data_IF_232422839049
#
_entry.id   IF_232422839049
#
_cell.length_a   1.000
_cell.length_b   1.000
_cell.length_c   1.000
_cell.angle_alpha   90.00
_cell.angle_beta   90.00
_cell.angle_gamma   90.00
#
_symmetry.space_group_name_H-M   'P 1'
#
loop_
_entity.id
_entity.type
_entity.pdbx_description
1 polymer ?
#
# COMPACT_ATOMS: atom_id res chain seq x y z
N UNK A 1 29.27 -104.51 68.50
CA UNK A 1 28.61 -103.19 68.10
C UNK A 1 29.02 -102.19 66.63
N UNK A 2 28.58 -102.35 65.57
CA UNK A 2 28.41 -101.13 64.69
C UNK A 2 27.72 -100.29 64.12
N UNK A 3 28.00 -99.15 65.33
CA UNK A 3 27.21 -97.96 65.32
C UNK A 3 26.88 -96.96 64.46
N UNK A 4 26.73 -97.69 63.19
CA UNK A 4 26.46 -96.90 61.66
C UNK A 4 25.31 -95.91 62.04
N UNK A 5 25.26 -94.56 61.96
CA UNK A 5 24.44 -93.71 61.74
C UNK A 5 24.29 -93.20 60.42
N UNK A 6 23.11 -92.32 60.22
CA UNK A 6 22.96 -91.62 59.00
C UNK A 6 22.15 -89.99 59.40
N UNK A 7 23.21 -89.34 59.14
CA UNK A 7 22.39 -87.59 59.09
C UNK A 7 21.60 -88.13 57.94
N UNK A 8 20.16 -86.97 58.36
CA UNK A 8 19.65 -86.80 57.28
C UNK A 8 19.84 -85.01 57.37
N UNK A 9 20.57 -84.58 56.61
CA UNK A 9 20.87 -82.96 55.82
C UNK A 9 20.09 -81.78 56.20
N UNK A 10 19.89 -80.57 56.61
CA UNK A 10 18.69 -79.64 56.05
C UNK A 10 19.58 -79.02 55.02
N UNK A 11 18.05 -78.74 54.25
CA UNK A 11 18.53 -78.29 53.00
C UNK A 11 19.90 -76.82 52.89
N UNK A 12 20.72 -77.69 51.70
CA UNK A 12 21.85 -76.60 51.82
C UNK A 12 23.16 -77.12 52.67
N UNK A 13 23.34 -78.40 53.50
CA UNK A 13 24.05 -78.95 53.88
C UNK A 13 24.41 -80.35 53.29
N UNK A 14 25.74 -80.74 53.19
CA UNK A 14 25.98 -82.19 52.84
C UNK A 14 27.24 -82.54 53.83
N UNK A 15 27.36 -83.98 53.66
CA UNK A 15 28.48 -84.91 53.71
C UNK A 15 27.67 -85.25 55.35
N UNK A 16 28.91 -86.54 55.73
CA UNK A 16 28.20 -87.75 56.41
C UNK A 16 27.37 -87.12 58.00
N UNK A 17 28.17 -85.81 58.53
CA UNK A 17 27.35 -84.68 59.40
C UNK A 17 27.00 -83.48 59.48
N UNK A 18 26.71 -83.33 58.11
CA UNK A 18 25.97 -82.16 57.42
C UNK A 18 27.16 -81.03 57.48
N UNK A 19 28.15 -81.29 57.84
CA UNK A 19 29.03 -80.72 57.76
C UNK A 19 29.66 -79.32 56.58
N UNK A 20 28.85 -80.20 55.85
CA UNK A 20 29.25 -79.37 53.67
C UNK A 20 28.59 -78.12 53.69
N UNK A 21 28.90 -76.86 53.67
CA UNK A 21 28.25 -76.13 53.25
C UNK A 21 28.49 -76.16 51.30
N UNK A 22 26.66 -75.77 51.08
CA UNK A 22 26.27 -76.35 49.45
C UNK A 22 26.52 -74.80 48.97
N UNK A 23 28.28 -74.87 47.94
CA UNK A 23 28.18 -73.28 47.31
C UNK A 23 26.97 -73.75 45.94
N UNK A 24 25.39 -72.61 46.42
CA UNK A 24 24.98 -72.76 45.48
C UNK A 24 24.98 -71.94 44.42
N UNK A 25 26.03 -70.93 44.23
CA UNK A 25 26.30 -70.06 42.98
C UNK A 25 27.22 -70.77 42.23
N UNK A 26 28.18 -72.10 42.14
CA UNK A 26 28.63 -72.76 41.29
C UNK A 26 27.58 -73.35 40.32
N UNK A 27 26.28 -73.40 40.36
CA UNK A 27 25.16 -73.62 38.91
C UNK A 27 24.82 -72.46 38.28
N UNK A 28 25.65 -71.19 38.66
CA UNK A 28 25.38 -69.61 37.99
C UNK A 28 24.07 -69.48 38.10
N UNK A 29 23.41 -69.65 38.71
CA UNK A 29 21.63 -69.54 39.13
C UNK A 29 21.05 -67.65 38.72
N UNK A 30 22.11 -66.57 39.10
CA UNK A 30 22.10 -65.50 38.37
C UNK A 30 22.13 -65.39 37.37
N UNK A 31 21.19 -64.42 36.38
CA UNK A 31 21.13 -64.04 35.06
C UNK A 31 21.73 -62.73 35.04
N UNK A 32 21.72 -62.55 33.75
CA UNK A 32 22.01 -60.82 33.05
C UNK A 32 23.39 -60.14 33.98
N UNK A 33 24.42 -61.09 33.50
CA UNK A 33 25.48 -60.85 34.75
C UNK A 33 25.31 -60.19 35.97
N UNK A 34 24.66 -60.74 36.92
CA UNK A 34 24.52 -60.30 38.14
C UNK A 34 25.31 -61.45 39.01
N UNK A 35 25.68 -60.89 40.31
CA UNK A 35 26.77 -60.99 41.15
C UNK A 35 26.18 -62.12 41.83
N UNK A 36 26.64 -63.32 42.04
CA UNK A 36 25.94 -64.26 42.76
C UNK A 36 26.76 -64.32 44.43
N UNK A 37 25.88 -64.29 45.79
CA UNK A 37 26.22 -64.60 46.51
C UNK A 37 25.95 -65.83 47.33
N UNK A 38 26.64 -66.57 47.39
CA UNK A 38 25.92 -67.73 48.59
C UNK A 38 25.57 -67.66 50.01
N UNK A 39 24.68 -68.28 50.45
CA UNK A 39 24.03 -67.79 51.29
C UNK A 39 23.00 -68.53 52.08
N UNK A 40 23.69 -70.02 53.09
CA UNK A 40 23.01 -71.01 54.11
C UNK A 40 22.50 -70.90 54.76
N UNK A 41 21.00 -71.33 54.52
CA UNK A 41 20.86 -72.12 53.14
C UNK A 41 20.13 -71.45 52.23
N UNK A 42 20.86 -71.71 50.81
CA UNK A 42 20.62 -70.99 49.51
C UNK A 42 21.29 -70.16 49.27
N UNK A 43 20.89 -68.95 48.11
CA UNK A 43 21.82 -68.21 47.64
C UNK A 43 20.92 -66.75 47.26
N UNK A 44 21.95 -65.78 46.96
CA UNK A 44 21.11 -64.63 46.57
C UNK A 44 21.45 -63.74 45.45
N UNK A 45 20.82 -63.75 43.97
CA UNK A 45 21.81 -62.34 43.44
C UNK A 45 21.18 -61.15 43.77
N UNK A 46 22.55 -59.92 43.77
CA UNK A 46 22.73 -58.66 43.38
C UNK A 46 22.44 -57.80 41.97
N UNK A 47 21.32 -57.99 41.84
CA UNK A 47 21.25 -57.65 40.79
C UNK A 47 21.75 -56.54 40.19
N UNK A 48 22.12 -56.29 38.29
CA UNK A 48 22.58 -55.11 38.02
C UNK A 48 21.58 -54.27 37.87
N UNK A 49 22.35 -52.80 37.67
CA UNK A 49 21.13 -51.72 37.58
C UNK A 49 20.09 -52.50 36.26
N UNK A 50 18.57 -51.70 36.09
CA UNK A 50 17.90 -52.25 34.97
C UNK A 50 17.19 -53.42 35.46
N UNK A 51 17.39 -54.76 36.11
CA UNK A 51 16.83 -55.74 36.42
C UNK A 51 16.69 -55.86 37.95
N UNK A 52 15.73 -57.17 37.55
CA UNK A 52 14.66 -57.33 38.87
C UNK A 52 14.24 -58.91 38.96
N UNK A 53 14.09 -59.28 40.01
CA UNK A 53 13.42 -60.19 40.17
C UNK A 53 14.82 -61.36 41.08
N UNK A 54 14.33 -62.58 41.58
CA UNK A 54 15.36 -63.50 42.21
C UNK A 54 16.33 -63.69 41.69
N UNK A 55 16.42 -63.91 40.77
CA UNK A 55 17.52 -64.70 40.00
C UNK A 55 18.09 -62.96 38.99
N UNK A 56 17.34 -62.11 38.70
CA UNK A 56 17.59 -61.00 38.18
C UNK A 56 17.36 -61.08 36.89
N UNK A 57 16.23 -62.09 36.66
CA UNK A 57 16.02 -62.55 35.15
C UNK A 57 15.17 -61.39 34.51
N UNK A 58 14.70 -60.53 35.17
CA UNK A 58 13.27 -59.64 34.36
C UNK A 58 14.04 -57.90 34.17
N UNK A 59 13.56 -57.78 33.03
CA UNK A 59 14.29 -55.96 32.86
C UNK A 59 13.11 -55.50 33.43
N UNK A 60 13.81 -54.45 34.30
CA UNK A 60 12.47 -53.37 34.51
C UNK A 60 12.23 -52.43 33.34
N UNK A 61 10.72 -52.27 33.50
CA UNK A 61 10.23 -51.51 32.76
C UNK A 61 9.76 -49.89 32.85
N UNK A 62 11.18 -49.05 32.62
CA UNK A 62 10.72 -47.69 33.14
C UNK A 62 9.98 -46.96 32.43
N UNK A 63 8.99 -47.43 31.31
CA UNK A 63 8.30 -46.65 30.88
C UNK A 63 6.95 -46.87 31.65
N UNK A 64 6.80 -48.26 32.32
CA UNK A 64 5.69 -47.66 33.14
C UNK A 64 5.65 -46.73 34.19
N UNK A 65 6.27 -46.12 34.22
CA UNK A 65 6.13 -44.66 35.02
C UNK A 65 5.99 -43.55 34.38
N UNK A 66 5.71 -43.95 32.67
CA UNK A 66 5.56 -42.58 32.29
C UNK A 66 6.47 -41.46 31.76
N UNK A 67 7.53 -41.32 32.02
CA UNK A 67 8.62 -40.78 32.04
C UNK A 67 8.82 -39.86 31.04
N UNK A 68 8.26 -39.92 29.75
CA UNK A 68 8.15 -38.62 28.70
C UNK A 68 7.44 -37.50 28.93
N UNK A 69 7.71 -36.77 28.52
CA UNK A 69 6.67 -35.54 28.72
C UNK A 69 6.56 -35.01 27.36
N UNK A 70 4.88 -33.95 27.10
CA UNK A 70 4.93 -33.59 26.23
C UNK A 70 4.84 -34.74 24.60
N UNK A 71 3.50 -35.55 25.50
CA UNK A 71 3.24 -36.62 24.04
C UNK A 71 5.03 -37.81 23.47
N UNK A 72 5.80 -37.33 24.15
CA UNK A 72 7.07 -38.18 24.08
C UNK A 72 6.50 -39.44 23.87
N UNK A 73 7.16 -40.51 23.03
CA UNK A 73 7.26 -41.95 22.79
C UNK A 73 8.03 -42.29 24.07
N UNK A 74 7.76 -43.43 25.16
CA UNK A 74 9.13 -44.08 25.92
C UNK A 74 9.36 -45.23 24.88
N UNK A 75 10.98 -45.07 25.24
CA UNK A 75 11.42 -46.45 24.87
C UNK A 75 12.34 -46.97 25.85
N UNK A 76 11.75 -48.38 26.56
CA UNK A 76 12.38 -49.18 27.08
C UNK A 76 13.92 -49.58 26.71
N UNK A 77 15.01 -49.68 27.70
CA UNK A 77 16.56 -49.27 27.74
C UNK A 77 17.01 -50.23 28.14
N UNK A 78 18.16 -50.95 28.66
CA UNK A 78 18.81 -51.82 29.77
C UNK A 78 20.34 -51.56 29.62
N UNK A 79 20.76 -51.02 30.70
CA UNK A 79 19.74 -50.23 31.69
C UNK A 79 18.74 -49.12 31.55
N UNK A 80 17.74 -48.21 32.13
CA UNK A 80 17.11 -47.57 31.97
C UNK A 80 16.26 -46.83 30.85
N UNK A 81 15.86 -46.03 30.31
CA UNK A 81 15.33 -45.47 29.35
C UNK A 81 15.33 -44.55 28.15
N UNK A 82 14.74 -44.38 27.15
CA UNK A 82 15.25 -42.77 26.55
C UNK A 82 13.65 -42.45 25.78
N UNK A 83 13.63 -41.26 26.15
CA UNK A 83 12.17 -40.25 25.22
C UNK A 83 12.26 -40.11 23.76
N UNK A 84 12.22 -40.19 22.79
CA UNK A 84 11.82 -39.81 21.59
C UNK A 84 10.67 -38.70 21.59
N UNK A 85 11.15 -37.76 21.78
CA UNK A 85 10.79 -36.40 21.41
C UNK A 85 9.30 -35.96 19.88
N UNK A 86 8.77 -35.41 20.43
CA UNK A 86 8.08 -35.11 19.20
C UNK A 86 8.62 -33.67 18.27
N UNK A 87 8.56 -33.11 17.35
CA UNK A 87 9.02 -32.19 16.78
C UNK A 87 8.53 -30.69 17.73
N UNK A 88 9.65 -30.07 18.14
CA UNK A 88 9.14 -29.25 18.54
C UNK A 88 10.44 -28.84 20.36
N UNK A 89 10.29 -30.07 20.79
CA UNK A 89 10.49 -30.38 22.26
C UNK A 89 11.30 -30.95 22.09
N UNK A 90 12.99 -30.91 23.01
CA UNK A 90 14.00 -31.70 23.57
C UNK A 90 14.30 -31.47 24.78
N UNK A 91 15.32 -31.88 25.07
CA UNK A 91 15.65 -32.63 26.85
C UNK A 91 15.41 -34.11 26.76
N UNK A 92 16.18 -34.49 27.69
CA UNK A 92 16.13 -36.16 28.02
C UNK A 92 14.68 -37.11 28.45
N UNK A 93 14.03 -35.80 28.84
CA UNK A 93 12.51 -36.21 28.96
C UNK A 93 11.46 -35.80 27.93
N UNK A 94 11.89 -35.07 26.85
CA UNK A 94 11.02 -34.21 25.65
C UNK A 94 10.68 -32.73 26.66
N UNK A 95 11.13 -32.30 28.03
CA UNK A 95 10.50 -31.41 29.10
C UNK A 95 10.50 -30.00 28.44
N UNK A 96 11.57 -29.92 27.84
CA UNK A 96 11.89 -28.18 27.02
C UNK A 96 11.43 -27.96 25.36
N UNK A 97 10.45 -27.32 25.66
CA UNK A 97 10.23 -26.59 23.93
C UNK A 97 11.11 -26.02 23.57
N UNK A 98 11.41 -25.83 22.03
CA UNK A 98 12.59 -25.24 21.81
C UNK A 98 11.94 -23.93 21.50
N UNK A 99 12.10 -22.77 21.44
CA UNK A 99 12.04 -21.84 20.69
C UNK A 99 12.56 -21.46 19.46
N UNK A 100 12.48 -21.45 18.51
CA UNK A 100 12.96 -21.30 17.04
C UNK A 100 13.22 -20.22 16.65
N UNK A 101 12.39 -18.96 17.81
CA UNK A 101 12.89 -17.65 17.34
C UNK A 101 14.22 -17.41 18.06
N UNK A 102 14.59 -17.96 18.70
CA UNK A 102 16.40 -17.53 19.57
C UNK A 102 17.28 -17.42 18.29
N UNK A 103 17.26 -18.07 17.23
CA UNK A 103 17.70 -18.33 15.77
C UNK A 103 17.60 -16.47 14.61
N UNK A 104 16.63 -16.18 14.93
CA UNK A 104 16.36 -14.57 14.58
C UNK A 104 15.83 -15.34 12.74
N UNK A 105 14.73 -16.32 12.57
CA UNK A 105 14.64 -16.66 11.40
C UNK A 105 14.15 -15.85 10.29
N UNK A 106 13.09 -14.35 11.23
CA UNK A 106 12.73 -13.40 10.58
C UNK A 106 13.65 -12.35 9.97
N UNK A 107 13.19 -12.18 8.44
CA UNK A 107 13.92 -10.78 8.26
C UNK A 107 13.11 -9.80 8.07
N UNK A 108 13.54 -8.41 7.39
CA UNK A 108 13.35 -7.11 7.28
C UNK A 108 12.25 -6.98 8.25
N UNK A 109 12.62 -7.04 9.90
CA UNK A 109 12.56 -6.55 10.99
C UNK A 109 11.13 -6.99 11.43
N UNK A 110 10.58 -8.39 10.44
CA UNK A 110 9.18 -8.51 11.07
C UNK A 110 9.24 -9.67 11.92
N UNK A 111 8.64 -9.74 12.96
CA UNK A 111 7.93 -10.19 14.26
C UNK A 111 8.20 -11.58 14.44
N UNK A 112 9.20 -12.37 15.28
CA UNK A 112 9.03 -13.65 15.09
C UNK A 112 8.16 -14.02 16.39
N UNK A 113 7.00 -15.01 15.98
CA UNK A 113 5.84 -15.77 17.00
C UNK A 113 6.58 -17.49 16.96
N UNK A 114 7.01 -17.61 18.19
CA UNK A 114 7.56 -19.15 18.57
C UNK A 114 5.96 -19.68 18.28
N UNK A 115 6.39 -21.15 18.16
CA UNK A 115 4.73 -21.90 17.77
C UNK A 115 5.23 -23.87 17.69
N UNK A 116 4.90 -24.25 18.56
CA UNK A 116 5.30 -25.89 18.50
C UNK A 116 4.24 -26.53 17.80
N UNK A 117 4.91 -27.22 16.91
CA UNK A 117 5.88 -26.99 16.42
C UNK A 117 6.67 -26.19 15.63
N UNK A 118 7.82 -25.86 15.52
CA UNK A 118 8.16 -24.67 14.25
C UNK A 118 7.80 -23.23 14.83
N UNK A 119 8.05 -22.02 13.97
CA UNK A 119 7.89 -20.43 14.02
C UNK A 119 6.87 -20.10 12.97
N UNK A 120 6.10 -18.53 13.28
CA UNK A 120 5.75 -17.95 12.21
C UNK A 120 6.50 -16.50 12.31
N UNK A 121 6.70 -15.83 11.09
CA UNK A 121 6.71 -14.55 11.02
C UNK A 121 4.88 -13.58 10.65
N UNK A 122 5.51 -12.64 11.62
CA UNK A 122 4.67 -11.32 10.72
C UNK A 122 4.89 -10.31 10.44
N UNK A 123 5.26 -10.33 8.65
CA UNK A 123 5.57 -9.76 8.05
C UNK A 123 5.25 -7.98 8.02
N UNK A 124 6.10 -6.94 8.32
CA UNK A 124 5.63 -5.82 8.05
C UNK A 124 5.04 -5.12 6.47
N UNK A 125 4.59 -4.63 6.70
CA UNK A 125 3.84 -3.53 5.22
C UNK A 125 4.39 -4.00 4.13
N UNK A 126 4.43 -4.60 3.43
CA UNK A 126 5.15 -4.30 1.48
C UNK A 126 6.12 -5.85 1.71
N UNK A 127 5.94 -6.80 2.73
CA UNK A 127 7.10 -7.93 2.64
C UNK A 127 6.23 -9.23 2.71
N UNK A 128 6.46 -10.83 2.45
CA UNK A 128 5.78 -11.43 2.62
C UNK A 128 6.42 -12.92 2.20
N UNK A 129 5.95 -13.90 2.23
CA UNK A 129 6.65 -15.63 2.54
C UNK A 129 6.81 -15.83 3.72
N UNK A 130 7.41 -17.21 4.16
CA UNK A 130 7.50 -17.37 5.39
C UNK A 130 8.50 -17.18 6.32
N UNK A 131 9.76 -16.36 5.82
CA UNK A 131 10.55 -15.47 6.69
C UNK A 131 10.80 -13.78 6.00
N UNK A 132 9.89 -13.63 5.62
CA UNK A 132 9.12 -12.24 5.03
C UNK A 132 10.74 -11.35 4.09
N UNK A 133 11.01 -12.71 3.70
CA UNK A 133 12.59 -12.07 2.24
C UNK A 133 11.89 -11.45 1.19
N UNK A 134 10.49 -11.80 1.05
CA UNK A 134 10.00 -11.49 -0.38
C UNK A 134 8.91 -10.15 -0.05
N UNK A 135 10.21 -8.85 -1.02
CA UNK A 135 8.98 -7.46 -1.42
C UNK A 135 7.99 -7.90 -2.30
N UNK A 136 7.06 -7.31 -1.81
CA UNK A 136 5.55 -7.29 -2.76
C UNK A 136 5.82 -6.41 -3.99
N UNK A 137 5.27 -6.49 -4.70
CA UNK A 137 5.32 -5.80 -5.98
C UNK A 137 3.96 -5.35 -6.17
N UNK A 138 4.13 -4.25 -5.61
CA UNK A 138 2.62 -3.50 -5.83
C UNK A 138 2.20 -3.10 -7.37
N UNK A 139 3.16 -2.88 -8.32
CA UNK A 139 2.64 -2.27 -9.92
C UNK A 139 2.29 -4.15 -10.33
N UNK A 140 2.58 -5.44 -9.62
CA UNK A 140 1.46 -6.89 -10.58
C UNK A 140 0.53 -6.67 -10.60
N UNK A 141 -0.39 -6.05 -10.09
CA UNK A 141 -1.87 -5.29 -10.43
C UNK A 141 -2.17 -4.52 -11.46
N UNK A 142 -1.11 -3.81 -12.22
CA UNK A 142 -1.05 -2.35 -13.18
C UNK A 142 -1.60 -1.65 -12.45
N UNK A 143 -1.53 -0.61 -11.30
CA UNK A 143 -2.41 0.06 -11.02
C UNK A 143 -2.09 1.40 -12.42
N UNK A 144 -1.59 1.77 -13.06
CA UNK A 144 -1.24 2.97 -13.75
C UNK A 144 -1.80 2.84 -14.89
N UNK A 145 -2.56 3.88 -15.06
CA UNK A 145 -3.73 4.00 -16.00
C UNK A 145 -2.80 4.71 -17.42
N UNK A 146 -3.30 4.26 -18.45
CA UNK A 146 -3.47 5.24 -19.53
C UNK A 146 -2.10 4.64 -20.08
N UNK A 147 -1.87 3.18 -19.36
CA UNK A 147 -0.21 3.03 -20.49
C UNK A 147 0.78 3.58 -19.55
N UNK A 148 0.86 4.23 -18.21
CA UNK A 148 1.69 4.31 -17.36
C UNK A 148 2.66 3.88 -16.88
N UNK A 149 4.00 4.24 -16.73
CA UNK A 149 5.31 3.28 -16.39
C UNK A 149 5.18 3.05 -14.87
N UNK A 150 4.89 2.00 -14.04
CA UNK A 150 4.69 1.81 -12.59
C UNK A 150 6.35 1.59 -12.15
N UNK A 151 6.14 1.98 -11.00
CA UNK A 151 7.77 1.57 -10.10
C UNK A 151 7.49 1.18 -9.00
N UNK A 152 7.67 -0.03 -8.64
CA UNK A 152 7.73 -0.70 -7.76
C UNK A 152 8.71 0.16 -6.57
N UNK A 153 7.74 0.50 -5.01
CA UNK A 153 8.45 0.73 -3.97
C UNK A 153 7.94 0.18 -2.65
N UNK A 154 8.50 -0.05 -1.74
CA UNK A 154 8.14 -0.35 -0.58
C UNK A 154 7.02 -0.15 0.08
N UNK A 155 5.98 -1.09 -0.13
CA UNK A 155 4.82 -0.64 0.55
C UNK A 155 3.95 -0.03 -0.19
N UNK A 156 4.29 0.71 -1.45
CA UNK A 156 3.81 1.18 -2.26
C UNK A 156 4.57 1.82 -3.54
N UNK A 157 3.51 2.37 -4.55
CA UNK A 157 4.09 2.74 -5.85
C UNK A 157 4.27 3.89 -6.50
N UNK A 158 4.91 3.56 -7.47
CA UNK A 158 4.77 5.37 -8.36
C UNK A 158 4.33 5.29 -9.57
N UNK A 159 3.46 6.14 -10.65
CA UNK A 159 2.72 5.81 -12.01
C UNK A 159 3.85 7.17 -12.05
N UNK A 160 4.75 6.56 -13.26
CA UNK A 160 5.15 7.68 -14.31
C UNK A 160 3.87 7.69 -15.43
N UNK A 161 3.82 9.23 -15.82
CA UNK A 161 2.33 9.19 -16.61
C UNK A 161 2.78 9.82 -17.74
N UNK A 162 2.22 8.76 -18.95
CA UNK A 162 2.64 9.81 -20.01
C UNK A 162 1.99 11.42 -20.22
N UNK A 163 2.48 11.97 -21.06
CA UNK A 163 2.25 13.23 -21.15
C UNK A 163 0.66 13.37 -21.65
N UNK A 164 0.42 14.48 -21.22
CA UNK A 164 -1.31 14.49 -21.26
C UNK A 164 -2.29 13.78 -20.13
N UNK A 165 -1.70 13.07 -19.23
CA UNK A 165 -2.27 12.91 -17.93
C UNK A 165 -1.19 12.93 -16.81
N UNK A 166 -2.24 12.96 -15.39
CA UNK A 166 -1.48 13.13 -14.20
C UNK A 166 -2.76 12.42 -13.60
N UNK A 167 -1.82 12.56 -12.26
CA UNK A 167 -2.94 11.47 -10.52
C UNK A 167 -2.10 10.69 -10.43
N UNK A 168 -2.13 10.03 -9.39
CA UNK A 168 -1.52 8.96 -8.76
C UNK A 168 -1.26 7.92 -9.58
N UNK A 169 -2.17 7.45 -10.13
CA UNK A 169 -2.32 6.54 -11.00
C UNK A 169 -3.07 6.42 -12.71
N UNK A 170 -2.17 8.35 -12.84
CA UNK A 170 -2.15 8.72 -14.53
C UNK A 170 -3.89 8.46 -14.63
N UNK A 171 -4.94 8.39 -13.88
CA UNK A 171 -6.04 8.61 -14.01
C UNK A 171 -7.10 10.14 -15.05
N UNK A 172 -6.16 10.64 -14.72
CA UNK A 172 -6.96 12.56 -14.68
C UNK A 172 -6.15 12.52 -16.11
N UNK A 173 -6.90 12.81 -17.00
CA UNK A 173 -6.37 13.68 -18.58
C UNK A 173 -6.34 15.10 -18.08
N UNK A 174 -5.08 15.54 -18.52
CA UNK A 174 -4.91 17.42 -18.41
C UNK A 174 -5.58 18.03 -19.38
N UNK A 175 -6.13 18.77 -18.72
CA UNK A 175 -7.38 19.92 -20.13
C UNK A 175 -6.23 21.20 -20.16
N UNK A 176 -5.93 21.12 -21.48
CA UNK A 176 -4.69 22.59 -21.91
C UNK A 176 -5.78 23.36 -22.09
N UNK A 177 -6.71 23.61 -22.27
CA UNK A 177 -8.05 24.80 -22.33
C UNK A 177 -8.20 25.39 -20.88
N UNK A 178 -8.14 25.00 -19.97
CA UNK A 178 -7.95 25.36 -18.64
C UNK A 178 -6.84 26.96 -18.59
N UNK A 179 -6.12 27.12 -19.10
CA UNK A 179 -4.74 27.81 -19.28
C UNK A 179 -5.59 28.93 -20.10
N UNK A 180 -6.43 28.72 -21.05
CA UNK A 180 -7.54 29.85 -21.83
C UNK A 180 -6.40 29.87 -23.50
N UNK A 181 -5.75 29.18 -24.02
CA UNK A 181 -4.62 29.45 -24.44
C UNK A 181 -5.34 30.23 -25.94
N UNK A 182 -6.27 29.89 -26.53
CA UNK A 182 -7.11 31.14 -27.65
C UNK A 182 -7.29 31.92 -27.21
N UNK A 183 -6.53 32.60 -27.87
CA UNK A 183 -7.11 34.19 -28.48
C UNK A 183 -7.93 35.24 -29.10
N UNK A 184 -8.11 36.40 -29.03
CA UNK A 184 -9.10 37.00 -29.95
C UNK A 184 -10.43 35.86 -30.17
N UNK A 185 -11.29 35.95 -29.04
CA UNK A 185 -12.43 34.71 -28.72
C UNK A 185 -12.34 33.84 -29.75
N UNK A 186 -11.08 32.64 -29.85
CA UNK A 186 -10.58 31.56 -30.40
C UNK A 186 -11.23 30.53 -29.03
N UNK A 187 -12.52 29.60 -30.04
CA UNK A 187 -13.03 28.00 -29.24
C UNK A 187 -12.04 26.93 -28.97
N UNK A 188 -11.40 27.09 -27.41
CA UNK A 188 -10.38 25.98 -27.32
C UNK A 188 -10.83 24.42 -27.25
N UNK A 189 -10.35 23.71 -27.81
CA UNK A 189 -10.97 22.00 -28.07
C UNK A 189 -9.20 21.38 -27.24
N UNK A 190 -9.81 20.67 -26.34
CA UNK A 190 -8.89 19.94 -25.59
C UNK A 190 -8.39 18.63 -26.24
N UNK A 191 -7.11 18.40 -25.84
CA UNK A 191 -6.38 16.85 -26.94
C UNK A 191 -5.71 16.33 -26.36
N UNK A 192 -5.34 14.55 -26.54
CA UNK A 192 -4.96 14.28 -25.15
C UNK A 192 -3.08 14.94 -25.57
N UNK A 193 -2.17 15.55 -24.76
CA UNK A 193 -1.25 16.31 -24.26
C UNK A 193 -1.05 17.42 -25.63
N UNK A 194 -2.41 18.23 -25.34
CA UNK A 194 -2.41 19.00 -26.45
C UNK A 194 -3.80 19.62 -26.51
N UNK A 195 -3.82 20.69 -27.20
CA UNK A 195 -4.95 21.40 -27.63
C UNK A 195 -5.13 21.95 -29.09
N UNK A 196 -6.45 22.15 -29.25
CA UNK A 196 -6.52 23.27 -30.75
C UNK A 196 -7.72 24.56 -30.71
N UNK A 197 -7.37 25.52 -30.99
CA UNK A 197 -8.15 26.75 -31.12
C UNK A 197 -8.57 27.07 -32.53
N UNK A 198 -10.29 26.92 -32.80
CA UNK A 198 -11.19 27.30 -33.66
C UNK A 198 -11.07 28.86 -33.47
N UNK A 199 -10.31 29.05 -34.61
CA UNK A 199 -10.34 31.01 -34.44
C UNK A 199 -11.37 31.46 -35.38
N UNK A 200 -12.15 32.08 -34.65
CA UNK A 200 -13.29 33.26 -34.96
C UNK A 200 -12.97 33.31 -36.81
N UNK A 201 -13.80 34.10 -37.40
CA UNK A 201 -13.17 34.74 -38.92
C UNK A 201 -12.42 35.50 -38.98
N UNK A 202 -12.00 35.99 -38.01
CA UNK A 202 -11.13 37.39 -38.02
C UNK A 202 -9.64 36.98 -37.25
N UNK A 203 -9.88 36.28 -37.14
CA UNK A 203 -8.24 35.70 -36.29
C UNK A 203 -7.43 34.38 -37.07
N UNK A 204 -6.51 34.28 -37.09
CA UNK A 204 -5.45 33.07 -37.77
C UNK A 204 -4.29 33.09 -36.46
N UNK A 205 -3.50 31.84 -36.61
CA UNK A 205 -2.56 31.11 -36.51
C UNK A 205 -2.77 30.05 -35.00
N UNK A 206 -2.28 29.50 -34.54
CA UNK A 206 -2.27 28.18 -33.55
C UNK A 206 -2.96 28.34 -32.54
N UNK A 207 -3.15 29.82 -31.93
CA UNK A 207 -3.63 30.23 -31.32
C UNK A 207 -4.74 31.60 -31.49
N UNK A 208 -4.75 31.76 -32.56
CA UNK A 208 -5.75 32.51 -32.78
C UNK A 208 -4.92 34.43 -32.68
N UNK A 209 -3.72 34.40 -32.49
CA UNK A 209 -2.82 35.10 -31.62
C UNK A 209 -2.87 36.35 -32.49
N UNK A 210 -3.29 35.90 -34.10
CA UNK A 210 -3.12 37.27 -35.02
C UNK A 210 -4.61 37.32 -35.74
N UNK A 211 -4.89 38.41 -35.94
CA UNK A 211 -5.82 39.01 -36.72
C UNK A 211 -5.84 38.92 -38.20
N UNK A 212 -6.76 38.64 -38.78
CA UNK A 212 -6.58 37.74 -40.08
C UNK A 212 -6.73 39.20 -40.97
N UNK A 213 -5.53 39.31 -42.31
CA UNK A 213 -5.39 40.31 -43.16
C UNK A 213 -6.09 39.89 -44.42
N UNK A 214 -6.72 39.97 -44.73
CA UNK A 214 -7.75 39.99 -45.97
C UNK A 214 -6.37 40.36 -47.05
N UNK A 215 -5.98 41.29 -46.63
CA UNK A 215 -4.85 42.14 -48.00
C UNK A 215 -3.88 41.36 -48.00
N UNK A 216 -3.41 40.05 -47.28
CA UNK A 216 -2.48 39.43 -47.80
C UNK A 216 -2.21 38.61 -49.01
N UNK A 217 -2.97 38.14 -49.44
CA UNK A 217 -3.49 37.45 -51.05
C UNK A 217 -3.29 38.45 -51.98
N UNK A 218 -3.26 39.63 -51.97
CA UNK A 218 -3.15 41.32 -52.66
C UNK A 218 -4.45 40.95 -53.39
N UNK A 219 -5.17 41.06 -53.04
CA UNK A 219 -6.74 40.70 -53.69
C UNK A 219 -6.82 41.46 -54.64
N UNK A 220 -6.81 43.51 -54.29
CA UNK A 220 -6.73 44.12 -55.21
C UNK A 220 -5.56 44.11 -56.58
N UNK A 221 -6.21 44.01 -57.68
CA UNK A 221 -5.75 44.12 -59.29
C UNK A 221 -5.11 45.73 -59.41
N UNK A 222 -4.38 45.59 -60.71
CA UNK A 222 -3.65 47.09 -61.50
C UNK A 222 -3.60 48.14 -60.23
N UNK A 223 -2.74 47.90 -59.38
CA UNK A 223 -2.41 48.45 -58.70
C UNK A 223 -3.08 48.97 -57.51
N UNK A 224 -4.42 48.69 -57.51
CA UNK A 224 -5.20 49.28 -56.18
C UNK A 224 -4.87 48.96 -54.72
N UNK A 225 -4.92 50.30 -53.86
CA UNK A 225 -5.11 50.19 -52.48
C UNK A 225 -5.49 48.86 -51.55
N UNK A 226 -4.88 48.30 -50.90
CA UNK A 226 -6.20 47.36 -50.10
C UNK A 226 -5.99 47.70 -48.68
N UNK A 227 -7.57 47.74 -48.22
CA UNK A 227 -7.39 47.90 -47.03
C UNK A 227 -8.33 46.78 -46.17
N UNK A 228 -7.57 46.92 -45.15
CA UNK A 228 -7.93 45.30 -44.07
C UNK A 228 -9.25 46.32 -43.49
N UNK A 229 -10.24 45.11 -43.57
CA UNK A 229 -10.87 45.47 -42.83
C UNK A 229 -11.93 44.58 -41.56
N UNK A 230 -13.13 44.22 -41.20
CA UNK A 230 -13.29 43.65 -40.13
C UNK A 230 -14.20 42.51 -40.69
N UNK A 231 -14.36 42.61 -41.70
CA UNK A 231 -15.35 41.42 -41.94
C UNK A 231 -14.73 41.49 -43.78
N UNK A 232 -13.16 41.32 -44.26
CA UNK A 232 -12.92 40.87 -45.62
C UNK A 232 -11.76 42.37 -45.98
N UNK A 233 -11.55 42.24 -46.71
CA UNK A 233 -11.08 43.24 -47.72
C UNK A 233 -11.72 44.39 -48.60
N UNK A 234 -11.46 46.01 -48.53
CA UNK A 234 -11.95 46.97 -49.41
C UNK A 234 -10.71 47.55 -50.03
N UNK A 235 -10.85 47.26 -51.86
CA UNK A 235 -9.89 47.70 -52.58
C UNK A 235 -10.08 49.34 -52.73
N UNK A 236 -9.33 50.16 -53.00
CA UNK A 236 -9.06 51.42 -53.27
C UNK A 236 -8.39 51.63 -55.04
N UNK A 237 -9.08 51.66 -56.15
CA UNK A 237 -8.65 51.58 -57.22
C UNK A 237 -8.13 53.36 -57.51
N UNK A 238 -6.93 52.76 -58.70
CA UNK A 238 -6.64 53.67 -59.23
C UNK A 238 -7.40 54.66 -60.29
N UNK A 239 -7.54 55.64 -60.89
CA UNK A 239 -8.16 56.19 -61.76
C UNK A 239 -7.99 55.54 -62.85
N UNK A 240 -9.49 55.47 -63.36
CA UNK A 240 -10.02 54.52 -64.83
C UNK A 240 -10.17 53.03 -64.25
N UNK A 241 -10.10 52.91 -63.32
CA UNK A 241 -10.29 51.57 -62.77
C UNK A 241 -11.46 51.30 -61.57
N UNK A 242 -12.32 50.35 -61.52
CA UNK A 242 -13.48 49.87 -61.02
C UNK A 242 -13.83 48.53 -60.52
N UNK A 243 -14.96 48.05 -59.87
CA UNK A 243 -15.16 47.02 -59.48
C UNK A 243 -14.69 46.76 -57.77
N UNK A 244 -14.71 45.40 -57.30
CA UNK A 244 -14.85 45.30 -56.04
C UNK A 244 -13.74 44.83 -55.97
N UNK A 245 -12.55 44.58 -56.75
CA UNK A 245 -11.30 44.10 -57.00
C UNK A 245 -10.58 44.89 -57.63
N UNK A 246 -11.27 45.79 -58.14
CA UNK A 246 -10.58 46.85 -59.32
C UNK A 246 -10.08 46.08 -61.06
N UNK A 247 -10.63 45.27 -61.42
CA UNK A 247 -10.96 43.99 -62.61
C UNK A 247 -11.07 44.67 -63.95
N UNK A 248 -12.08 46.05 -63.22
CA UNK A 248 -12.84 46.69 -64.85
C UNK A 248 -12.02 48.24 -64.52
N UNK A 249 -11.65 48.01 -66.11
CA UNK A 249 -11.52 49.04 -66.73
C UNK A 249 -12.25 50.18 -67.65
N UNK A 250 -12.50 51.91 -67.51
CA UNK A 250 -13.35 52.32 -67.95
C UNK A 250 -12.62 52.20 -69.71
N UNK A 251 -13.50 51.56 -70.79
CA UNK A 251 -13.50 51.97 -72.39
C UNK A 251 -14.20 52.89 -72.37
N UNK A 252 -13.60 53.76 -72.56
CA UNK A 252 -14.20 55.44 -73.49
C UNK A 252 -14.06 55.03 -74.82
N UNK A 253 -14.90 54.09 -75.40
CA UNK A 253 -15.18 54.16 -76.79
C UNK A 253 -16.79 53.57 -76.77
N UNK A 254 -17.45 54.65 -76.87
CA UNK A 254 -18.61 54.70 -77.69
C UNK A 254 -19.83 56.23 -77.39
N UNK A 255 -19.48 57.09 -78.03
CA UNK A 255 -20.43 57.11 -79.55
C UNK A 255 -21.80 58.01 -79.28
N UNK A 256 -21.50 59.50 -80.49
CA UNK A 256 -22.19 59.91 -80.39
C UNK A 256 -23.60 60.06 -80.50
N UNK A 257 -24.45 60.89 -79.53
CA UNK A 257 -25.91 61.15 -79.34
C UNK A 257 -25.69 62.59 -79.88
N UNK A 258 -25.74 63.00 -81.19
CA UNK A 258 -26.27 64.11 -81.66
C UNK A 258 -27.60 64.68 -82.12
N UNK A 259 -28.72 64.91 -81.14
CA UNK A 259 -29.84 64.99 -81.84
C UNK A 259 -30.42 66.80 -80.89
N UNK A 260 -30.00 67.69 -81.98
CA UNK A 260 -31.32 68.65 -81.90
C UNK A 260 -32.43 68.69 -81.50
N UNK A 261 -33.34 68.88 -80.05
CA UNK A 261 -34.23 70.66 -80.14
C UNK A 261 -34.59 70.31 -79.17
N UNK A 262 -34.52 71.53 -78.03
CA UNK A 262 -35.41 71.90 -77.00
C UNK A 262 -35.65 71.03 -76.37
N UNK A 263 -35.26 70.34 -75.26
CA UNK A 263 -35.44 70.75 -73.15
C UNK A 263 -34.64 69.99 -72.36
N UNK A 264 -34.08 71.11 -71.31
CA UNK A 264 -34.12 70.09 -70.15
C UNK A 264 -32.72 69.26 -70.18
N UNK A 265 -31.67 70.03 -69.87
CA UNK A 265 -30.59 70.16 -69.08
C UNK A 265 -30.51 70.07 -67.52
N UNK A 266 -30.75 68.68 -67.11
CA UNK A 266 -30.92 68.10 -65.53
C UNK A 266 -29.60 67.50 -64.94
N UNK A 267 -28.72 68.08 -64.93
CA UNK A 267 -28.06 67.78 -63.40
C UNK A 267 -28.49 66.99 -62.02
N UNK A 268 -28.35 65.91 -62.23
CA UNK A 268 -28.93 65.51 -60.75
C UNK A 268 -27.80 63.95 -60.28
N UNK A 269 -27.33 64.19 -59.51
CA UNK A 269 -26.28 63.34 -59.05
C UNK A 269 -26.95 62.18 -58.68
N UNK A 270 -26.05 60.87 -58.93
CA UNK A 270 -26.05 59.58 -58.70
C UNK A 270 -26.24 58.94 -57.10
N UNK A 271 -27.41 58.72 -56.96
CA UNK A 271 -27.60 57.72 -56.25
C UNK A 271 -28.16 56.02 -56.28
N UNK A 272 -27.69 55.32 -56.86
CA UNK A 272 -27.62 54.43 -57.04
C UNK A 272 -28.71 53.47 -55.54
N UNK A 273 -29.88 52.61 -55.90
CA UNK A 273 -30.28 51.98 -54.89
C UNK A 273 -29.69 50.05 -54.62
N UNK A 274 -28.94 50.39 -53.92
CA UNK A 274 -29.16 48.98 -53.25
C UNK A 274 -28.10 48.87 -52.00
N UNK A 275 -29.11 47.89 -51.11
CA UNK A 275 -28.35 47.45 -49.60
C UNK A 275 -28.07 48.57 -48.56
N UNK A 276 -28.68 47.89 -47.04
CA UNK A 276 -29.15 48.05 -46.06
C UNK A 276 -30.23 49.25 -45.60
N UNK A 277 -31.46 49.03 -45.30
CA UNK A 277 -31.65 48.74 -43.80
C UNK A 277 -32.57 48.12 -43.26
N UNK A 278 -32.53 47.07 -43.18
CA UNK A 278 -33.05 46.48 -41.76
C UNK A 278 -33.64 47.56 -40.50
N UNK A 279 -34.41 47.30 -39.69
CA UNK A 279 -35.40 48.56 -38.52
C UNK A 279 -36.44 49.27 -39.08
N UNK A 280 -37.60 48.54 -39.81
CA UNK A 280 -38.79 48.88 -39.33
C UNK A 280 -39.67 47.84 -38.87
N UNK A 281 -39.52 47.19 -37.36
CA UNK A 281 -40.13 46.78 -36.93
C UNK A 281 -39.36 46.43 -35.61
N UNK A 282 -39.54 47.70 -34.86
CA UNK A 282 -38.83 47.37 -33.29
C UNK A 282 -39.59 48.52 -32.99
N UNK A 283 -40.66 48.40 -32.77
CA UNK A 283 -41.84 49.24 -31.81
C UNK A 283 -43.48 48.42 -31.51
N UNK A 284 -43.05 47.39 -31.48
CA UNK A 284 -44.27 46.38 -31.51
C UNK A 284 -43.79 45.10 -30.24
N UNK A 285 -43.03 44.67 -29.88
CA UNK A 285 -42.82 43.38 -29.16
C UNK A 285 -41.80 43.83 -27.84
N UNK A 286 -41.34 45.17 -27.63
CA UNK A 286 -41.10 45.13 -25.98
C UNK A 286 -41.65 45.63 -25.25
N UNK A 287 -43.02 45.78 -25.61
CA UNK A 287 -44.64 46.01 -25.02
C UNK A 287 -44.97 44.74 -23.54
N UNK A 288 -44.74 43.31 -24.56
CA UNK A 288 -45.67 42.19 -24.75
C UNK A 288 -44.80 41.66 -23.35
N UNK A 289 -43.38 41.64 -23.43
CA UNK A 289 -42.52 40.99 -21.95
C UNK A 289 -42.64 41.59 -20.80
N UNK A 290 -42.46 43.10 -20.85
CA UNK A 290 -42.30 43.89 -19.96
C UNK A 290 -43.75 43.85 -18.94
N UNK A 291 -45.26 43.91 -19.63
CA UNK A 291 -46.12 43.63 -19.17
C UNK A 291 -46.57 41.99 -18.40
N UNK A 292 -45.95 40.48 -18.98
CA UNK A 292 -46.08 39.64 -18.54
C UNK A 292 -45.15 39.10 -17.12
N UNK A 293 -44.17 39.80 -17.13
CA UNK A 293 -42.92 39.96 -15.99
C UNK A 293 -43.57 40.70 -14.68
N UNK A 294 -44.56 42.07 -15.07
CA UNK A 294 -44.65 42.22 -14.07
C UNK A 294 -46.66 41.92 -13.65
N UNK A 295 -47.07 41.17 -14.35
CA UNK A 295 -48.11 40.37 -13.58
C UNK A 295 -47.87 38.64 -13.08
N UNK A 296 -46.60 38.66 -13.54
CA UNK A 296 -46.49 37.22 -12.60
C UNK A 296 -45.44 37.50 -11.42
N UNK A 297 -45.22 38.74 -11.19
CA UNK A 297 -43.94 39.57 -10.21
C UNK A 297 -45.34 39.84 -9.13
N UNK A 298 -46.72 40.33 -9.59
CA UNK A 298 -47.50 40.75 -8.65
C UNK A 298 -48.72 39.58 -8.10
N UNK A 299 -48.48 38.39 -8.69
CA UNK A 299 -49.01 37.19 -8.28
C UNK A 299 -48.68 36.17 -7.47
N UNK A 300 -47.01 36.21 -7.52
CA UNK A 300 -46.24 35.63 -6.66
C UNK A 300 -46.26 36.26 -5.41
N UNK A 301 -46.63 37.51 -5.32
CA UNK A 301 -46.72 38.60 -4.22
C UNK A 301 -48.19 38.53 -3.45
N UNK A 302 -48.91 38.20 -4.19
CA UNK A 302 -50.35 37.88 -3.47
C UNK A 302 -50.71 36.24 -2.68
N UNK A 303 -49.43 35.44 -3.40
CA UNK A 303 -49.23 33.86 -2.89
C UNK A 303 -48.58 33.64 -1.68
N UNK A 304 -47.83 35.10 -1.37
CA UNK A 304 -46.53 34.88 0.15
C UNK A 304 -47.34 35.52 0.89
N UNK A 305 -49.14 36.23 0.85
CA UNK A 305 -49.66 37.20 2.24
C UNK A 305 -51.01 36.28 2.63
N UNK A 306 -51.63 35.22 1.93
CA UNK A 306 -52.79 34.69 2.30
C UNK A 306 -53.01 32.82 2.74
N UNK A 307 -52.39 33.58 4.46
CA UNK A 307 -51.75 32.64 5.58
C UNK A 307 -53.10 31.29 5.12
N UNK A 308 -53.11 29.92 6.06
CA UNK A 308 -53.93 29.74 7.31
C UNK A 308 -53.86 28.06 6.17
N UNK A 309 -53.24 27.13 6.70
CA UNK A 309 -53.95 25.88 7.65
C UNK A 309 -54.68 24.98 7.13
N UNK A 310 -54.53 23.39 7.18
CA UNK A 310 -55.21 22.39 7.89
C UNK A 310 -54.92 20.67 6.52
N UNK A 311 -54.92 20.10 7.54
CA UNK A 311 -55.17 18.90 6.97
C UNK A 311 -54.57 17.71 6.32
N UNK A 312 -53.82 16.99 6.52
CA UNK A 312 -53.75 15.70 7.10
C UNK A 312 -54.71 14.29 6.91
N UNK A 313 -54.42 13.54 6.22
CA UNK A 313 -53.99 12.10 6.51
C UNK A 313 -53.62 11.20 5.35
N UNK A 314 -52.42 10.28 5.49
CA UNK A 314 -52.44 8.53 6.09
C UNK A 314 -52.50 8.70 4.52
N UNK A 315 -50.82 7.61 4.46
CA UNK A 315 -50.35 7.01 4.74
C UNK A 315 -50.33 5.11 4.01
N UNK A 316 -49.73 4.39 4.01
CA UNK A 316 -48.28 4.43 4.33
C UNK A 316 -47.39 3.29 3.30
N UNK A 317 -45.52 2.96 3.46
CA UNK A 317 -45.23 2.54 4.00
C UNK A 317 -43.29 3.03 4.45
N UNK A 318 -42.91 3.03 5.23
CA UNK A 318 -42.15 2.26 6.53
C UNK A 318 -40.57 3.05 6.71
N UNK A 319 -40.46 3.20 7.84
CA UNK A 319 -39.26 3.58 8.62
C UNK A 319 -39.24 4.33 10.24
N UNK A 320 -38.94 3.26 11.02
CA UNK A 320 -38.84 4.69 12.58
C UNK A 320 -37.56 4.05 12.74
N UNK A 321 -36.19 4.60 12.50
CA UNK A 321 -35.59 5.64 13.92
C UNK A 321 -35.17 5.35 15.74
N UNK A 322 -34.16 5.47 15.96
CA UNK A 322 -34.26 5.79 17.36
C UNK A 322 -32.57 6.78 16.80
N UNK A 323 -32.86 7.73 18.16
CA UNK A 323 -31.28 8.70 18.50
C UNK A 323 -30.50 8.36 19.34
N UNK A 324 -29.22 9.30 19.37
CA UNK A 324 -28.44 9.09 20.30
C UNK A 324 -27.83 10.87 20.75
N UNK A 325 -28.23 10.66 22.14
CA UNK A 325 -27.82 11.72 23.06
C UNK A 325 -26.94 10.81 24.24
N UNK A 326 -25.49 12.02 24.64
CA UNK A 326 -24.77 11.73 25.54
C UNK A 326 -25.22 10.92 26.96
N UNK A 327 -24.58 10.39 27.33
CA UNK A 327 -24.00 10.56 29.20
C UNK A 327 -23.04 9.47 29.19
N UNK A 328 -22.49 9.61 30.81
CA UNK A 328 -21.36 9.34 31.24
C UNK A 328 -21.23 7.41 31.36
N UNK A 329 -20.16 6.82 31.33
CA UNK A 329 -19.89 5.48 32.23
C UNK A 329 -19.53 6.42 33.67
N UNK A 330 -20.00 5.80 35.21
CA UNK A 330 -19.66 5.42 35.86
C UNK A 330 -19.30 3.91 36.16
N UNK A 331 -18.42 3.56 37.47
CA UNK A 331 -17.80 2.82 37.86
C UNK A 331 -19.51 1.59 39.01
N UNK A 332 -19.11 0.39 38.78
CA UNK A 332 -19.61 -0.26 39.54
C UNK A 332 -18.60 -1.47 39.25
N UNK A 333 -18.31 -1.94 40.93
CA UNK A 333 -17.17 -3.44 41.07
C UNK A 333 -18.01 -4.42 41.06
N UNK A 334 -16.90 -5.42 40.73
CA UNK A 334 -17.16 -6.72 41.85
C UNK A 334 -15.61 -6.82 42.30
N UNK A 335 -15.77 -7.85 43.17
CA UNK A 335 -15.35 -8.43 44.40
C UNK A 335 -14.20 -9.31 44.47
N UNK A 336 -13.71 -9.59 45.23
CA UNK A 336 -12.09 -10.12 44.88
C UNK A 336 -12.10 -11.61 45.53
N UNK A 337 -10.90 -12.00 44.55
CA UNK A 337 -10.17 -13.77 45.13
C UNK A 337 -8.62 -13.25 45.09
N UNK A 338 -8.37 -13.45 46.35
CA UNK A 338 -7.03 -13.81 47.03
C UNK A 338 -6.89 -15.13 46.91
N UNK A 339 -5.72 -15.95 47.11
CA UNK A 339 -4.09 -15.10 47.29
C UNK A 339 -3.53 -16.31 46.26
N UNK A 340 -2.31 -15.56 46.30
CA UNK A 340 -0.85 -15.75 47.11
C UNK A 340 0.02 -15.52 46.15
N UNK A 341 1.48 -15.03 46.91
CA UNK A 341 2.53 -14.51 46.85
C UNK A 341 3.14 -16.00 45.88
N UNK A 342 4.34 -16.23 45.31
CA UNK A 342 5.78 -15.68 44.99
C UNK A 342 6.94 -15.97 43.83
N UNK A 343 7.40 -14.98 43.94
CA UNK A 343 8.58 -15.57 42.83
C UNK A 343 9.08 -14.44 41.62
N UNK A 344 10.49 -13.70 41.31
CA UNK A 344 10.81 -13.19 40.76
C UNK A 344 10.43 -11.46 40.35
N UNK A 345 11.46 -10.81 41.22
CA UNK A 345 12.14 -9.70 41.60
C UNK A 345 13.45 -10.05 40.86
N UNK A 346 13.32 -10.70 39.59
CA UNK A 346 14.63 -10.93 38.36
C UNK A 346 14.57 -10.79 37.13
N UNK A 347 13.28 -10.40 36.89
CA UNK A 347 12.83 -9.92 35.33
C UNK A 347 13.45 -8.50 34.93
N UNK A 348 13.02 -7.54 35.62
CA UNK A 348 13.24 -5.89 35.35
C UNK A 348 14.59 -5.34 35.34
N UNK A 349 15.69 -6.90 35.78
CA UNK A 349 17.12 -6.14 35.97
C UNK A 349 18.20 -6.70 34.23
N UNK A 350 17.28 -7.30 33.84
CA UNK A 350 17.96 -7.73 32.79
C UNK A 350 17.88 -7.27 31.10
N UNK A 351 16.51 -6.58 31.00
CA UNK A 351 16.26 -5.44 30.25
C UNK A 351 17.44 -4.03 29.79
N UNK A 352 18.16 -3.96 30.74
CA UNK A 352 19.47 -2.79 30.84
C UNK A 352 20.72 -3.30 30.88
N UNK A 353 21.27 -4.52 30.20
CA UNK A 353 22.44 -4.95 29.97
C UNK A 353 22.98 -5.42 28.89
N UNK A 354 21.84 -5.26 28.04
CA UNK A 354 22.31 -5.83 26.57
C UNK A 354 22.23 -5.14 25.41
N UNK A 355 22.43 -3.30 25.65
CA UNK A 355 22.35 -2.49 25.06
C UNK A 355 23.24 -1.66 25.61
N UNK A 356 24.79 -1.89 26.08
CA UNK A 356 26.07 -1.34 25.56
C UNK A 356 26.95 -2.37 24.90
N UNK A 357 27.51 -3.20 23.98
CA UNK A 357 28.86 -3.12 23.83
C UNK A 357 28.05 -3.58 22.00
N UNK A 358 28.76 -2.59 21.06
CA UNK A 358 28.86 -2.91 19.55
C UNK A 358 28.07 -1.91 18.62
N UNK A 359 28.14 -0.37 19.01
CA UNK A 359 27.75 0.38 17.40
C UNK A 359 28.77 0.23 16.83
N UNK A 360 29.10 -0.73 15.64
CA UNK A 360 29.47 -0.73 14.42
C UNK A 360 28.70 0.97 13.82
N UNK A 361 29.81 2.28 14.00
CA UNK A 361 28.65 3.06 12.98
C UNK A 361 29.37 3.39 11.19
N UNK A 362 28.49 2.58 9.96
CA UNK A 362 28.86 2.35 8.58
C UNK A 362 28.38 4.19 8.36
N UNK A 363 30.16 4.48 8.00
CA UNK A 363 30.03 6.11 7.36
C UNK A 363 29.49 5.28 5.84
N UNK A 364 28.21 5.49 5.14
CA UNK A 364 27.96 5.77 3.90
C UNK A 364 28.02 7.39 3.07
N UNK A 365 29.43 6.94 1.74
CA UNK A 365 29.44 7.69 0.71
C UNK A 365 28.42 7.71 -0.10
N UNK A 366 27.96 8.78 -0.47
CA UNK A 366 27.60 9.36 -1.80
C UNK A 366 28.57 9.95 -2.37
N UNK A 367 28.43 10.29 -4.17
CA UNK A 367 29.61 10.63 -4.80
C UNK A 367 29.92 11.70 -5.05
N UNK A 368 29.65 12.84 -3.87
CA UNK A 368 30.03 14.68 -4.18
C UNK A 368 30.84 15.02 -2.99
N UNK A 369 32.34 14.53 -3.17
CA UNK A 369 32.71 14.97 -1.65
C UNK A 369 33.24 16.46 -1.58
N UNK A 370 32.34 16.79 -0.58
CA UNK A 370 32.02 17.50 0.44
C UNK A 370 31.80 17.33 2.49
N UNK A 371 32.86 17.63 3.26
CA UNK A 371 32.47 17.38 4.36
C UNK A 371 31.05 17.67 5.22
N UNK A 372 30.36 16.75 5.52
CA UNK A 372 29.14 17.02 6.23
C UNK A 372 29.94 16.77 7.86
N UNK A 373 29.11 17.93 8.72
CA UNK A 373 29.33 17.92 10.22
C UNK A 373 27.72 17.68 10.82
N UNK A 374 27.18 16.31 11.25
CA UNK A 374 25.63 16.10 11.86
C UNK A 374 26.01 16.67 13.15
N UNK A 375 24.88 17.25 13.70
CA UNK A 375 24.83 17.84 15.26
C UNK A 375 23.83 17.30 15.81
N UNK A 376 24.09 16.56 16.77
CA UNK A 376 23.10 15.45 17.60
C UNK A 376 22.91 16.47 18.81
N UNK A 377 22.19 16.60 19.46
CA UNK A 377 20.82 16.52 20.40
C UNK A 377 21.13 15.22 21.58
N UNK A 378 21.52 15.20 22.38
CA UNK A 378 21.62 14.41 23.22
C UNK A 378 20.10 14.73 24.12
N UNK A 379 19.35 13.51 24.94
CA UNK A 379 18.31 13.50 26.19
C UNK A 379 18.26 14.49 27.33
N UNK A 380 19.52 14.91 27.34
CA UNK A 380 19.66 16.16 28.24
C UNK A 380 20.20 17.38 27.89
N UNK A 381 19.96 17.17 26.47
CA UNK A 381 19.81 18.55 25.82
C UNK A 381 21.39 19.31 25.70
N UNK A 382 22.21 18.52 25.54
CA UNK A 382 23.95 18.80 25.15
C UNK A 382 24.11 18.41 24.01
N UNK A 383 24.56 19.39 23.13
CA UNK A 383 25.09 19.26 21.20
C UNK A 383 26.57 19.02 21.14
N UNK A 384 26.47 17.94 20.51
CA UNK A 384 27.51 17.06 20.54
C UNK A 384 27.80 17.64 18.80
N UNK A 385 29.01 17.57 18.14
CA UNK A 385 29.55 17.58 16.76
C UNK A 385 30.16 16.99 16.24
N UNK A 386 30.12 16.05 15.31
CA UNK A 386 31.04 14.86 15.17
C UNK A 386 31.64 15.17 13.77
N UNK A 387 32.89 15.02 13.25
CA UNK A 387 33.50 15.50 12.17
C UNK A 387 34.36 14.26 12.05
N UNK A 388 33.95 14.13 10.61
CA UNK A 388 34.78 12.19 10.22
C UNK A 388 36.10 13.07 9.58
N UNK A 389 36.94 12.42 10.08
CA UNK A 389 38.54 12.73 9.17
C UNK A 389 38.77 11.69 8.07
N UNK A 390 39.12 12.01 6.66
CA UNK A 390 39.96 11.04 5.88
C UNK A 390 40.52 10.85 6.55
N UNK A 391 41.23 9.35 6.63
CA UNK A 391 42.59 9.12 6.72
C UNK A 391 43.20 8.29 5.62
N UNK A 392 43.84 8.50 4.43
CA UNK A 392 44.03 7.99 3.10
C UNK A 392 45.26 6.73 3.90
N UNK A 393 45.22 5.40 2.89
CA UNK A 393 46.05 3.81 3.61
C UNK A 393 46.78 4.01 2.50
N UNK A 394 47.91 4.52 2.48
CA UNK A 394 48.95 3.93 1.67
C UNK A 394 49.27 1.90 0.98
N UNK A 395 48.85 1.87 0.47
CA UNK A 395 49.34 0.40 -0.22
C UNK A 395 50.89 0.33 0.20
N UNK A 396 51.72 -0.05 0.53
CA UNK A 396 53.18 -0.42 0.51
C UNK A 396 53.15 -1.49 -0.15
N UNK A 397 54.17 -2.09 -1.22
CA UNK A 397 54.63 -3.38 -1.78
C UNK A 397 55.72 -4.31 -0.32
#
# INVERSE_FOLDING_TARGET
MNNSYTCDCQHGYAGNNCQIDIDECQSNPCYNNATCLDRTPGWNCTCLPGFTGNQCQTDIDECQSDPCYNNATCINRTPGWDCACVPGYTGNRCQTEIDECQSDPCYNNATCIDRTPGWNCVCLPGYTGHQCTIDINECHSSPCQHHGHCLDLLNDYRCHCKAGYTGNDCQIAINECTSNPCRNNGTCVDLINGYRCHCSNDSTGQHCEHRMNHCSSHPCLHDGTCMNNYDGFKCECIDSWFGDICEERHTNESEGCSVLEYSECSCFTQQSKQSRKSNKMLLGSIGYAIGLLLTILSYCAWMMLNKSKSDCKIHPHEATILQHEVFQESEIAKKPVQPSHRVNKLHEARLRKQKQQKEHHNCFLDHSGFDFSKLYVNEDGSRKILKCRHQRVQNDS
#
